data_IF_047562715827
#
_entry.id   IF_047562715827
#
_cell.length_a   1.000
_cell.length_b   1.000
_cell.length_c   1.000
_cell.angle_alpha   90.00
_cell.angle_beta   90.00
_cell.angle_gamma   90.00
#
_symmetry.space_group_name_H-M   'P 1'
#
loop_
_entity.id
_entity.type
_entity.pdbx_description
1 polymer ?
#
# COMPACT_ATOMS: atom_id res chain seq x y z
N UNK A 1 -15.19 -17.09 29.15
CA UNK A 1 -15.53 -17.42 28.13
C UNK A 1 -14.98 -17.70 26.49
N UNK A 2 -14.99 -18.43 25.69
CA UNK A 2 -14.03 -18.36 24.81
C UNK A 2 -14.39 -16.93 23.38
N UNK A 3 -14.12 -16.18 23.37
CA UNK A 3 -14.38 -15.03 22.57
C UNK A 3 -14.40 -15.95 20.90
N UNK A 4 -15.47 -15.82 20.26
CA UNK A 4 -15.71 -16.17 18.99
C UNK A 4 -15.50 -14.98 17.88
N UNK A 5 -14.26 -14.89 17.25
CA UNK A 5 -13.98 -14.20 16.35
C UNK A 5 -15.01 -14.14 14.82
N UNK A 6 -15.83 -12.98 15.00
CA UNK A 6 -16.25 -12.97 13.85
C UNK A 6 -15.76 -12.63 12.97
N UNK A 7 -16.72 -12.71 11.44
CA UNK A 7 -16.00 -12.28 10.27
C UNK A 7 -15.52 -10.96 10.17
N UNK A 8 -15.83 -9.91 10.81
CA UNK A 8 -15.51 -8.60 10.57
C UNK A 8 -14.28 -8.53 11.76
N UNK A 9 -14.06 -9.29 12.67
CA UNK A 9 -13.15 -8.99 13.46
C UNK A 9 -11.79 -10.05 12.87
N UNK A 10 -11.61 -10.88 12.17
CA UNK A 10 -10.78 -10.92 11.27
C UNK A 10 -10.57 -10.33 9.84
N UNK A 11 -11.54 -9.84 9.50
CA UNK A 11 -11.28 -9.02 8.27
C UNK A 11 -10.57 -7.57 8.84
N UNK A 12 -11.42 -7.28 9.88
CA UNK A 12 -10.29 -6.07 10.47
C UNK A 12 -8.73 -6.24 10.94
N UNK A 13 -8.67 -7.37 11.41
CA UNK A 13 -7.51 -7.91 11.76
C UNK A 13 -6.65 -7.70 10.42
N UNK A 14 -7.08 -8.51 9.23
CA UNK A 14 -6.44 -8.48 8.06
C UNK A 14 -6.05 -6.71 7.46
N UNK A 15 -6.89 -6.20 7.35
CA UNK A 15 -6.49 -4.77 7.42
C UNK A 15 -5.97 -4.01 8.22
N UNK A 16 -5.68 -3.92 9.28
CA UNK A 16 -4.61 -3.05 10.35
C UNK A 16 -3.26 -3.68 10.09
N UNK A 17 -3.10 -4.95 9.26
CA UNK A 17 -2.03 -5.49 9.07
C UNK A 17 -1.36 -4.36 7.64
N UNK A 18 -2.28 -4.49 6.70
CA UNK A 18 -2.58 -3.63 5.46
C UNK A 18 -1.81 -2.03 6.00
N UNK A 19 -2.88 -1.24 6.70
CA UNK A 19 -2.44 0.38 7.35
C UNK A 19 -1.08 -0.22 7.59
N UNK A 20 -0.79 -0.79 8.55
CA UNK A 20 0.70 -0.91 9.01
C UNK A 20 2.03 -1.10 7.99
N UNK A 21 2.04 -2.03 7.22
CA UNK A 21 2.11 -2.51 5.68
C UNK A 21 2.44 -0.74 5.36
N UNK A 22 1.44 -0.09 5.05
CA UNK A 22 1.18 1.13 4.33
C UNK A 22 1.82 2.26 5.24
N UNK A 23 1.58 2.10 6.31
CA UNK A 23 2.51 3.38 7.06
C UNK A 23 4.04 3.08 6.97
N UNK A 24 4.66 2.05 6.97
CA UNK A 24 6.01 1.60 7.21
C UNK A 24 6.61 2.05 6.12
N UNK A 25 5.40 1.67 4.85
CA UNK A 25 6.29 1.72 3.32
C UNK A 25 6.41 3.32 3.08
N UNK A 26 5.69 4.14 3.82
CA UNK A 26 5.02 5.45 3.14
C UNK A 26 6.46 6.32 4.10
N UNK A 27 6.45 5.94 5.59
CA UNK A 27 7.91 6.21 5.94
C UNK A 27 9.41 5.59 5.39
N UNK A 28 9.53 4.88 4.85
CA UNK A 28 10.56 4.51 4.26
C UNK A 28 11.40 5.30 3.19
N UNK A 29 10.01 5.68 1.55
CA UNK A 29 9.89 6.24 1.11
C UNK A 29 10.14 7.96 1.07
N UNK A 30 9.43 8.47 2.05
CA UNK A 30 9.26 10.00 2.46
C UNK A 30 10.50 10.61 2.62
N UNK A 31 11.33 9.58 3.74
CA UNK A 31 12.74 9.58 3.60
C UNK A 31 13.78 9.97 2.23
N UNK A 32 13.07 9.60 1.34
CA UNK A 32 14.14 9.34 0.18
C UNK A 32 14.67 10.74 -0.47
N UNK A 33 13.40 11.96 -0.37
CA UNK A 33 14.31 12.88 -0.96
C UNK A 33 15.53 13.73 0.20
N UNK A 34 15.54 13.58 1.42
CA UNK A 34 16.66 13.73 2.39
C UNK A 34 17.98 13.11 2.05
N UNK A 35 17.91 11.88 2.02
CA UNK A 35 18.74 10.52 1.82
C UNK A 35 19.64 11.35 0.31
N UNK A 36 18.64 11.40 -0.40
CA UNK A 36 19.32 12.65 -1.78
C UNK A 36 19.60 13.75 -1.51
N UNK A 37 18.90 14.53 -1.18
CA UNK A 37 19.93 15.67 -0.49
C UNK A 37 20.66 16.11 0.40
N UNK A 38 21.10 15.05 1.01
CA UNK A 38 23.12 14.76 1.70
C UNK A 38 23.45 13.47 1.49
N UNK A 39 23.61 13.32 0.28
CA UNK A 39 24.63 12.40 -0.64
C UNK A 39 24.23 10.82 -0.19
N UNK A 40 23.58 10.88 0.89
CA UNK A 40 23.86 9.44 1.87
C UNK A 40 23.37 7.96 1.16
N UNK A 41 24.17 7.61 -0.05
CA UNK A 41 23.86 6.62 -1.33
C UNK A 41 23.97 5.33 -0.72
N UNK A 42 24.47 5.22 0.08
CA UNK A 42 24.54 3.41 0.58
C UNK A 42 23.29 3.37 1.66
N UNK A 43 22.77 4.56 2.12
CA UNK A 43 21.31 4.86 2.53
C UNK A 43 20.68 4.53 2.00
N UNK A 44 20.31 5.42 0.79
CA UNK A 44 19.01 5.18 -0.05
C UNK A 44 19.53 3.44 -0.78
N UNK A 45 20.39 3.32 -0.82
CA UNK A 45 20.21 1.42 -1.24
C UNK A 45 19.39 0.48 -0.10
N UNK A 46 20.37 0.61 0.74
CA UNK A 46 19.29 0.31 1.92
C UNK A 46 17.97 0.22 2.54
N UNK A 47 17.57 1.55 2.01
CA UNK A 47 16.33 1.55 2.30
C UNK A 47 15.45 1.43 1.11
N UNK A 48 15.98 1.35 -0.29
CA UNK A 48 15.01 0.50 -1.38
C UNK A 48 15.14 -0.81 -1.12
N UNK A 49 15.78 -1.33 -0.74
CA UNK A 49 15.85 -2.95 -0.08
C UNK A 49 15.22 -3.53 0.74
N UNK A 50 15.08 -2.56 1.85
CA UNK A 50 13.87 -2.53 3.12
C UNK A 50 12.94 -2.64 2.18
N UNK A 51 12.40 -1.57 1.68
CA UNK A 51 11.13 -1.33 0.92
C UNK A 51 10.68 -2.87 0.27
N UNK A 52 11.86 -3.00 -0.63
CA UNK A 52 11.23 -4.53 -1.47
C UNK A 52 10.55 -5.60 -0.23
N UNK A 53 11.68 -5.58 0.56
CA UNK A 53 11.66 -6.94 1.59
C UNK A 53 9.98 -6.39 2.54
N UNK A 54 10.18 -5.57 3.32
CA UNK A 54 8.59 -5.02 3.64
C UNK A 54 7.58 -5.73 3.75
N UNK A 55 7.14 -5.64 2.46
CA UNK A 55 5.76 -6.62 1.94
C UNK A 55 5.65 -7.90 2.65
N UNK A 56 6.81 -8.92 2.15
CA UNK A 56 6.71 -10.70 2.88
C UNK A 56 7.20 -10.06 4.09
N UNK A 57 7.78 -9.28 4.73
CA UNK A 57 8.14 -9.21 6.45
C UNK A 57 6.64 -8.76 7.12
N UNK A 58 5.92 -7.69 6.50
CA UNK A 58 4.33 -7.59 7.26
C UNK A 58 3.72 -8.69 6.84
N UNK A 59 3.63 -9.50 5.71
CA UNK A 59 2.49 -10.20 5.44
C UNK A 59 2.89 -11.27 6.28
N UNK A 60 4.26 -11.86 6.83
CA UNK A 60 4.63 -12.90 7.93
C UNK A 60 3.95 -12.55 9.02
N UNK A 61 4.25 -11.35 9.64
CA UNK A 61 3.65 -10.59 10.79
C UNK A 61 1.98 -10.44 11.04
N UNK A 62 1.28 -9.81 9.93
CA UNK A 62 0.33 -10.27 10.25
C UNK A 62 -0.42 -11.61 10.05
N UNK A 63 0.12 -12.99 9.31
CA UNK A 63 -0.58 -14.21 9.45
C UNK A 63 0.00 -14.61 10.75
N UNK A 64 1.17 -14.44 11.88
CA UNK A 64 1.40 -14.83 12.45
C UNK A 64 0.48 -14.44 13.90
N UNK A 65 0.24 -12.97 14.17
CA UNK A 65 -0.60 -12.10 14.58
C UNK A 65 -1.86 -12.80 14.25
N UNK A 66 -2.39 -13.11 13.47
CA UNK A 66 -3.83 -13.72 13.38
C UNK A 66 -3.71 -15.31 13.95
N UNK A 67 -2.54 -15.80 13.30
CA UNK A 67 -2.45 -17.76 13.97
C UNK A 67 -2.81 -17.41 15.86
N UNK A 68 -2.04 -16.36 16.34
CA UNK A 68 -1.71 -16.25 17.61
C UNK A 68 -2.79 -15.61 18.40
N UNK A 69 -4.03 -14.79 17.91
CA UNK A 69 -5.04 -14.41 18.88
C UNK A 69 -6.16 -14.97 18.12
N UNK A 70 -6.93 -15.70 16.77
CA UNK A 70 -7.79 -16.51 16.25
C UNK A 70 -7.33 -17.55 16.56
N UNK A 71 -8.18 -18.55 16.83
CA UNK A 71 -8.17 -20.20 16.88
C UNK A 71 -8.01 -20.69 15.65
N UNK A 72 -7.28 -21.57 15.42
CA UNK A 72 -6.92 -22.11 14.06
C UNK A 72 -9.20 -22.68 13.51
N UNK A 73 -9.79 -23.37 14.43
CA UNK A 73 -11.16 -23.87 13.89
C UNK A 73 -11.60 -22.58 13.58
N UNK A 74 -11.15 -21.57 13.55
CA UNK A 74 -12.06 -20.43 13.35
C UNK A 74 -11.44 -19.46 12.08
N UNK A 75 -10.43 -19.90 11.79
CA UNK A 75 -9.36 -18.83 11.08
C UNK A 75 -9.02 -19.74 9.82
N UNK A 76 -9.05 -21.12 9.66
CA UNK A 76 -8.65 -22.27 8.57
C UNK A 76 -9.94 -22.86 8.28
N UNK A 77 -11.19 -22.37 8.57
CA UNK A 77 -12.08 -23.10 8.28
C UNK A 77 -12.73 -21.98 6.51
N UNK A 78 -12.48 -22.86 5.63
CA UNK A 78 -12.52 -22.27 4.36
C UNK A 78 -13.75 -21.52 4.06
N UNK A 79 -15.51 -22.62 4.60
CA UNK A 79 -16.66 -22.08 4.34
C UNK A 79 -16.70 -20.37 5.51
N UNK A 80 -15.95 -20.16 6.09
CA UNK A 80 -16.01 -18.79 6.54
C UNK A 80 -15.20 -17.52 5.40
N UNK A 81 -14.46 -18.23 4.37
CA UNK A 81 -13.74 -16.97 3.61
C UNK A 81 -14.23 -16.30 3.05
N UNK A 82 -15.84 -16.67 2.03
CA UNK A 82 -16.30 -15.43 1.61
C UNK A 82 -17.44 -14.80 2.47
N UNK A 83 -17.73 -14.77 4.18
CA UNK A 83 -17.93 -14.13 4.40
C UNK A 83 -16.83 -13.43 5.53
N UNK A 84 -15.80 -13.32 5.48
CA UNK A 84 -14.61 -12.50 5.66
C UNK A 84 -14.81 -11.73 4.52
N UNK A 85 -14.35 -12.00 3.64
CA UNK A 85 -13.98 -11.42 2.15
C UNK A 85 -15.27 -10.31 2.15
N UNK A 86 -15.97 -10.86 2.28
CA UNK A 86 -17.75 -9.73 2.12
C UNK A 86 -17.51 -8.82 3.38
N UNK A 87 -16.84 -8.77 4.56
CA UNK A 87 -16.96 -7.93 5.18
C UNK A 87 -15.49 -6.95 5.07
N UNK A 88 -14.13 -7.66 4.85
CA UNK A 88 -13.59 -6.56 4.07
C UNK A 88 -13.59 -5.93 2.80
N UNK A 89 -14.28 -6.38 1.76
CA UNK A 89 -14.67 -5.11 1.12
C UNK A 89 -15.39 -4.13 1.41
N UNK A 90 -16.61 -4.62 2.59
CA UNK A 90 -16.87 -2.81 3.29
C UNK A 90 -16.05 -2.37 3.50
N UNK A 91 -14.96 -2.52 4.48
CA UNK A 91 -14.14 -1.62 5.33
C UNK A 91 -12.70 -1.08 4.04
N UNK A 92 -13.19 -1.53 3.00
CA UNK A 92 -11.75 -1.11 2.11
C UNK A 92 -12.56 -0.10 0.84
N UNK A 93 -14.15 -0.33 0.55
CA UNK A 93 -15.14 0.56 -0.33
C UNK A 93 -14.30 2.23 -0.04
N UNK A 94 -14.57 2.78 0.97
CA UNK A 94 -13.77 4.04 1.04
C UNK A 94 -12.61 4.38 0.60
N UNK A 95 -11.51 3.70 0.63
CA UNK A 95 -9.97 3.47 -0.01
C UNK A 95 -9.98 4.12 -1.27
N UNK A 96 -8.68 4.72 -1.11
CA UNK A 96 -8.04 5.16 -2.56
C UNK A 96 -7.33 4.23 -2.64
N UNK A 97 -6.59 3.13 -2.36
CA UNK A 97 -5.54 2.05 -2.13
C UNK A 97 -6.25 0.70 -1.98
N UNK A 98 -7.28 0.39 -2.15
CA UNK A 98 -8.24 -0.84 -2.27
C UNK A 98 -7.97 -2.08 -2.99
N UNK A 99 -6.76 -1.32 -4.40
CA UNK A 99 -6.64 -2.52 -4.52
C UNK A 99 -5.50 -3.34 -4.56
N UNK A 100 -5.06 -2.69 -3.71
CA UNK A 100 -3.69 -2.90 -3.03
C UNK A 100 -4.03 -3.78 -1.77
N UNK A 101 -4.88 -3.03 -1.10
CA UNK A 101 -5.54 -3.84 0.09
C UNK A 101 -6.38 -5.12 -0.27
N UNK A 102 -7.16 -5.49 -1.86
CA UNK A 102 -7.23 -6.79 -2.35
C UNK A 102 -5.97 -7.68 -2.22
N UNK A 103 -5.06 -6.95 -2.71
CA UNK A 103 -3.64 -7.95 -3.17
C UNK A 103 -3.33 -8.17 -1.80
N UNK A 104 -3.03 -7.76 -1.05
CA UNK A 104 -2.80 -7.98 0.37
C UNK A 104 -3.14 -9.20 0.94
N UNK A 105 -5.09 -8.85 0.71
CA UNK A 105 -5.45 -9.67 1.44
C UNK A 105 -5.93 -11.08 0.66
N UNK A 106 -5.24 -11.26 -0.49
CA UNK A 106 -4.81 -12.40 -1.34
C UNK A 106 -3.36 -12.77 -0.97
N UNK A 107 -2.85 -12.19 -0.39
CA UNK A 107 -1.33 -12.76 0.33
C UNK A 107 -1.25 -13.35 1.72
N UNK A 108 -2.19 -12.66 2.53
CA UNK A 108 -2.95 -13.21 3.73
C UNK A 108 -3.28 -14.76 3.92
N UNK A 109 -4.49 -14.65 2.55
CA UNK A 109 -5.08 -15.91 2.46
C UNK A 109 -4.53 -17.41 1.92
N UNK A 110 -3.12 -16.48 0.73
CA UNK A 110 -2.33 -17.93 0.37
C UNK A 110 -1.21 -18.17 1.37
N UNK A 111 -0.81 -17.38 2.50
CA UNK A 111 0.15 -17.77 3.65
C UNK A 111 -0.93 -18.89 4.52
N UNK A 112 -1.88 -18.50 4.87
CA UNK A 112 -3.18 -19.16 5.68
C UNK A 112 -3.16 -20.51 5.26
N UNK A 113 -3.31 -20.76 3.97
CA UNK A 113 -4.24 -21.91 3.46
C UNK A 113 -2.67 -22.53 2.63
N UNK A 114 -1.51 -21.83 2.29
CA UNK A 114 -0.85 -22.65 1.57
C UNK A 114 -0.84 -22.66 0.26
N UNK A 115 -1.70 -21.65 -0.53
CA UNK A 115 -1.83 -21.58 -1.61
C UNK A 115 -2.81 -22.78 -2.53
N UNK A 116 -3.50 -23.20 -1.77
CA UNK A 116 -4.59 -23.95 -2.01
C UNK A 116 -6.04 -23.31 -1.73
N UNK A 117 -6.96 -24.16 -2.17
CA UNK A 117 -8.27 -23.35 -1.79
C UNK A 117 -8.63 -21.81 -2.53
N UNK A 118 -8.07 -21.94 -4.02
CA UNK A 118 -8.48 -20.61 -4.40
C UNK A 118 -9.41 -20.68 -5.09
N UNK A 119 -10.22 -19.68 -5.11
CA UNK A 119 -11.67 -19.82 -5.33
C UNK A 119 -12.45 -18.30 -5.54
N UNK A 120 -12.81 -17.62 -6.37
CA UNK A 120 -13.00 -16.22 -6.55
C UNK A 120 -14.39 -15.83 -5.26
N UNK A 121 -14.89 -17.08 -5.01
CA UNK A 121 -15.92 -16.64 -3.62
C UNK A 121 -14.41 -16.46 -2.44
N UNK A 122 -13.65 -16.86 -1.98
CA UNK A 122 -12.72 -17.10 -0.82
C UNK A 122 -11.89 -15.86 -0.98
N UNK A 123 -11.58 -15.67 -2.30
CA UNK A 123 -10.31 -14.36 -2.44
C UNK A 123 -10.45 -13.66 -3.77
N UNK A 124 -9.31 -12.65 -4.14
CA UNK A 124 -10.12 -11.53 -5.11
C UNK A 124 -9.09 -12.25 -6.09
N UNK A 125 -9.92 -12.95 -7.19
CA UNK A 125 -9.58 -13.72 -7.87
C UNK A 125 -9.34 -12.51 -9.23
N UNK A 126 -10.85 -11.18 -9.33
CA UNK A 126 -11.31 -10.68 -9.91
C UNK A 126 -11.48 -9.38 -9.52
N UNK A 127 -10.70 -8.16 -9.42
CA UNK A 127 -10.88 -7.41 -8.51
C UNK A 127 -12.71 -6.35 -8.75
N UNK A 128 -12.67 -6.32 -7.51
CA UNK A 128 -14.28 -5.48 -6.98
C UNK A 128 -14.44 -3.91 -7.68
N UNK A 129 -13.42 -3.61 -7.56
CA UNK A 129 -13.49 -2.75 -7.97
C UNK A 129 -13.38 -2.04 -9.44
N UNK A 130 -13.97 -0.61 -9.30
CA UNK A 130 -14.83 -0.20 -10.70
C UNK A 130 -13.57 0.49 -11.30
N UNK A 131 -13.44 -0.23 -13.02
CA UNK A 131 -12.65 0.55 -13.90
C UNK A 131 -12.38 1.94 -13.70
N UNK A 132 -13.59 2.89 -13.49
CA UNK A 132 -13.81 3.99 -13.74
C UNK A 132 -13.78 4.69 -11.67
N UNK A 133 -12.65 5.91 -11.57
CA UNK A 133 -13.10 6.07 -9.99
C UNK A 133 -13.61 7.43 -10.44
N UNK A 134 -15.03 7.84 -9.96
CA UNK A 134 -15.29 9.30 -9.90
C UNK A 134 -14.98 10.11 -8.37
N UNK A 135 -13.93 9.35 -7.53
CA UNK A 135 -13.31 10.61 -6.86
C UNK A 135 -12.14 11.41 -7.03
N UNK A 136 -12.83 12.54 -7.13
CA UNK A 136 -11.25 14.02 -7.20
C UNK A 136 -10.18 13.48 -6.64
N UNK A 137 -9.43 12.70 -7.05
CA UNK A 137 -8.37 12.72 -6.93
C UNK A 137 -7.47 13.78 -6.37
N UNK A 138 -6.41 14.46 -5.72
CA UNK A 138 -5.78 15.11 -5.89
C UNK A 138 -4.66 15.04 -7.29
N UNK A 139 -4.81 16.23 -8.57
CA UNK A 139 -4.21 16.03 -9.41
C UNK A 139 -2.52 15.55 -9.55
N UNK A 140 -2.12 14.23 -9.86
CA UNK A 140 -1.22 13.77 -9.94
C UNK A 140 -0.02 14.24 -10.48
N UNK A 141 -0.53 15.15 -11.30
CA UNK A 141 0.20 16.09 -12.78
C UNK A 141 -0.44 17.70 -12.06
N UNK A 142 0.60 18.65 -12.54
CA UNK A 142 0.83 19.85 -12.60
C UNK A 142 1.18 20.03 -14.17
N UNK A 143 -0.04 20.65 -14.59
CA UNK A 143 0.03 21.50 -16.20
C UNK A 143 0.57 22.47 -16.14
N UNK A 144 1.98 22.74 -16.97
CA UNK A 144 2.13 24.36 -17.40
C UNK A 144 2.04 24.82 -18.41
N UNK A 145 1.66 26.19 -18.87
CA UNK A 145 0.95 26.76 -20.23
C UNK A 145 1.90 27.88 -20.65
N UNK A 146 2.88 27.46 -21.27
CA UNK A 146 4.08 28.76 -21.52
C UNK A 146 3.82 29.65 -22.25
N UNK A 147 2.64 30.15 -23.16
CA UNK A 147 1.82 31.11 -23.81
C UNK A 147 2.90 32.32 -24.09
N UNK A 148 4.04 31.60 -24.51
CA UNK A 148 5.39 32.41 -25.56
C UNK A 148 6.26 32.58 -24.26
N UNK A 149 5.92 32.51 -23.06
CA UNK A 149 7.08 32.28 -21.65
C UNK A 149 7.78 31.33 -21.69
N UNK A 150 8.45 30.44 -22.19
CA UNK A 150 9.23 29.23 -22.05
C UNK A 150 10.06 29.40 -21.25
N UNK A 151 10.92 30.23 -21.41
CA UNK A 151 12.14 30.63 -19.76
C UNK A 151 11.32 30.62 -18.75
N UNK A 152 10.55 31.13 -18.68
CA UNK A 152 10.01 31.59 -17.46
C UNK A 152 8.82 30.12 -16.40
N UNK A 153 8.19 29.77 -17.32
CA UNK A 153 7.54 28.25 -17.11
C UNK A 153 8.73 26.94 -17.04
N UNK A 154 10.03 26.72 -17.77
CA UNK A 154 11.13 26.15 -16.98
C UNK A 154 11.60 26.89 -15.83
N UNK A 155 11.87 27.80 -15.32
CA UNK A 155 12.22 28.64 -14.19
C UNK A 155 11.41 28.11 -13.26
N UNK A 156 9.99 28.62 -13.25
CA UNK A 156 8.50 27.65 -12.76
C UNK A 156 8.38 26.17 -11.96
N UNK A 157 8.95 25.35 -12.86
CA UNK A 157 8.93 23.70 -12.93
C UNK A 157 10.27 23.71 -11.85
N UNK A 158 11.08 24.12 -12.07
CA UNK A 158 12.74 24.14 -11.28
C UNK A 158 12.33 24.78 -10.14
N UNK A 159 11.44 25.61 -9.61
CA UNK A 159 11.05 26.38 -8.41
C UNK A 159 9.99 25.70 -7.46
N UNK A 160 8.78 25.03 -8.61
CA UNK A 160 7.87 24.19 -7.66
C UNK A 160 8.52 22.85 -7.29
N UNK A 161 9.36 22.24 -7.99
CA UNK A 161 10.24 20.50 -7.64
C UNK A 161 11.63 20.65 -7.02
N UNK A 162 12.03 22.00 -6.51
CA UNK A 162 13.24 22.56 -5.77
C UNK A 162 13.69 21.76 -4.85
N UNK A 163 15.16 21.11 -4.72
CA UNK A 163 15.72 20.35 -3.33
C UNK A 163 16.44 21.59 -2.77
N UNK A 164 16.62 21.03 -1.06
CA UNK A 164 17.14 21.85 -0.43
C UNK A 164 18.56 22.09 -0.85
N UNK A 165 19.00 21.54 -2.00
CA UNK A 165 20.75 21.63 -2.70
C UNK A 165 20.61 22.51 -3.97
N UNK A 166 21.58 23.62 -3.98
CA UNK A 166 21.45 24.34 -4.95
C UNK A 166 21.69 23.66 -6.50
N UNK A 167 21.50 24.12 -7.74
CA UNK A 167 21.73 23.63 -8.74
C UNK A 167 23.36 24.10 -9.09
N UNK A 168 23.92 23.40 -9.59
CA UNK A 168 25.51 23.84 -10.19
C UNK A 168 25.69 25.10 -11.05
N UNK A 169 24.42 24.92 -12.02
CA UNK A 169 24.02 25.94 -13.08
C UNK A 169 22.71 25.93 -13.42
N UNK A 170 21.89 26.64 -12.61
CA UNK A 170 20.38 26.80 -13.38
C UNK A 170 20.60 27.72 -14.43
N UNK A 171 21.13 28.22 -15.09
CA UNK A 171 20.84 28.89 -16.41
C UNK A 171 21.29 28.21 -17.20
N UNK A 172 22.07 27.25 -17.30
CA UNK A 172 22.56 26.42 -18.01
C UNK A 172 21.37 25.53 -18.63
N UNK A 173 20.45 24.64 -17.14
CA UNK A 173 20.13 23.71 -17.45
C UNK A 173 18.53 23.98 -17.50
#
# INVERSE_FOLDING_TARGET
MAKYWSADDIASSILRGFDNYRDQFRRITDGARARFEQAHWQEAQRASIERINLYEEKVTETVDTLRTNIPAADLLEIERWPTIRSAYITLIDVRLDDELAETWFNSIFCSLFSHDNISDDTMFVHTTRPSLRTHARAPYTRVYRPEGKLRQTLEQIFDDYRFDVPHENRERD
#
